data_IF_862725596167
#
_entry.id   IF_862725596167
#
_cell.length_a   1.000
_cell.length_b   1.000
_cell.length_c   1.000
_cell.angle_alpha   90.00
_cell.angle_beta   90.00
_cell.angle_gamma   90.00
#
_symmetry.space_group_name_H-M   'P 1'
#
loop_
_entity.id
_entity.type
_entity.pdbx_description
1 polymer ?
#
# COMPACT_ATOMS: atom_id res chain seq x y z
N UNK A 1 19.00 8.64 -1.49
CA UNK A 1 17.79 9.36 -1.18
C UNK A 1 16.88 8.63 -1.90
N UNK A 2 15.59 8.43 -0.72
CA UNK A 2 14.56 7.52 -1.55
C UNK A 2 13.70 8.57 -2.87
N UNK A 3 13.32 8.09 -3.57
CA UNK A 3 12.70 8.51 -5.10
C UNK A 3 11.36 9.32 -4.49
N UNK A 4 11.26 10.99 -4.61
CA UNK A 4 10.18 11.35 -3.97
C UNK A 4 9.04 10.46 -5.03
N UNK A 5 8.04 10.25 -4.01
CA UNK A 5 6.81 10.00 -4.42
C UNK A 5 5.91 11.07 -4.96
N UNK A 6 5.31 11.01 -6.28
CA UNK A 6 4.19 11.86 -6.57
C UNK A 6 2.96 11.41 -6.53
N UNK A 7 1.93 11.87 -6.45
CA UNK A 7 0.72 11.79 -6.55
C UNK A 7 0.05 11.90 -7.49
N UNK A 8 -0.61 11.62 -8.69
CA UNK A 8 -1.65 12.14 -9.63
C UNK A 8 -3.15 11.78 -9.38
N UNK A 9 -3.51 11.96 -10.57
CA UNK A 9 -5.09 11.81 -10.26
C UNK A 9 -5.77 10.47 -9.49
N UNK A 10 -5.01 9.68 -10.39
CA UNK A 10 -5.43 8.20 -10.25
C UNK A 10 -4.10 7.42 -9.00
N UNK A 11 -3.90 8.49 -8.00
CA UNK A 11 -2.96 7.69 -7.25
C UNK A 11 -1.07 7.92 -7.88
N UNK A 12 -0.42 7.23 -6.67
CA UNK A 12 1.24 7.05 -7.29
C UNK A 12 1.47 6.10 -8.45
N UNK A 13 2.20 6.09 -8.80
CA UNK A 13 2.67 5.64 -10.22
C UNK A 13 4.10 5.71 -10.60
N UNK A 14 4.58 4.04 -10.51
CA UNK A 14 6.29 4.25 -11.16
C UNK A 14 6.77 3.40 -11.88
N UNK A 15 8.29 2.90 -11.73
CA UNK A 15 8.56 2.13 -12.63
C UNK A 15 9.47 1.28 -11.76
N UNK A 16 8.99 -0.22 -11.49
CA UNK A 16 9.45 -1.08 -10.53
C UNK A 16 10.74 -1.19 -10.59
N UNK A 17 11.38 -1.09 -8.98
CA UNK A 17 12.73 -1.54 -9.30
C UNK A 17 13.65 0.25 -9.65
N UNK A 18 13.08 1.38 -10.00
CA UNK A 18 13.45 2.04 -9.76
C UNK A 18 12.96 3.10 -8.53
N UNK A 19 11.66 3.60 -8.77
CA UNK A 19 10.78 4.39 -7.83
C UNK A 19 10.08 3.63 -6.82
N UNK A 20 9.38 2.85 -8.12
CA UNK A 20 8.43 1.49 -7.26
C UNK A 20 8.85 0.71 -6.75
N UNK A 21 9.14 0.93 -5.52
CA UNK A 21 10.35 0.21 -4.95
C UNK A 21 9.72 -0.28 -3.53
N UNK A 22 10.16 -1.59 -2.30
CA UNK A 22 9.08 -1.68 -1.67
C UNK A 22 9.23 -1.17 -0.37
N UNK A 23 10.50 -0.11 -0.32
CA UNK A 23 10.71 1.24 0.86
C UNK A 23 9.14 2.15 0.67
N UNK A 24 9.18 2.48 -0.79
CA UNK A 24 8.31 3.50 -0.95
C UNK A 24 6.85 2.89 -0.95
N UNK A 25 6.49 1.77 -1.44
CA UNK A 25 5.54 1.09 -0.99
C UNK A 25 4.61 0.95 0.14
N UNK A 26 5.74 0.98 1.00
CA UNK A 26 5.72 1.42 2.99
C UNK A 26 5.13 1.98 3.29
N UNK A 27 6.58 3.59 2.80
CA UNK A 27 5.92 4.48 2.74
C UNK A 27 4.52 5.01 2.23
N UNK A 28 4.03 5.17 1.50
CA UNK A 28 2.93 5.07 0.73
C UNK A 28 1.66 4.44 2.06
N UNK A 29 1.84 3.18 2.12
CA UNK A 29 1.11 2.52 3.53
C UNK A 29 1.35 3.12 4.40
N UNK A 30 2.11 3.54 4.85
CA UNK A 30 2.30 4.49 6.72
C UNK A 30 1.65 5.70 6.42
N UNK A 31 1.42 6.40 5.24
CA UNK A 31 0.99 7.65 5.45
C UNK A 31 -0.57 7.17 5.06
N UNK A 32 -1.06 6.23 4.57
CA UNK A 32 -2.30 5.71 4.42
C UNK A 32 -2.94 5.43 6.04
N UNK A 33 -2.08 4.83 6.70
CA UNK A 33 -2.33 4.07 7.95
C UNK A 33 -2.67 5.51 8.78
N UNK A 34 -1.84 6.22 8.91
CA UNK A 34 -1.74 7.78 9.38
C UNK A 34 -3.02 8.08 9.08
N UNK A 35 -3.49 8.42 8.17
CA UNK A 35 -4.52 9.14 7.83
C UNK A 35 -5.73 8.23 8.04
N UNK A 36 -5.63 7.09 8.01
CA UNK A 36 -7.14 6.47 8.65
C UNK A 36 -7.52 6.24 9.90
N UNK A 37 -6.29 6.03 10.68
CA UNK A 37 -6.34 6.72 12.09
C UNK A 37 -6.55 8.22 12.40
N UNK A 38 -6.08 8.95 11.96
CA UNK A 38 -6.63 10.29 12.01
C UNK A 38 -7.62 10.87 11.68
N UNK A 39 -8.26 10.43 10.83
CA UNK A 39 -9.86 10.35 10.84
C UNK A 39 -10.78 9.39 11.53
N UNK A 40 -10.07 8.80 12.03
CA UNK A 40 -10.83 8.10 13.19
C UNK A 40 -11.76 6.51 12.12
N UNK A 41 -11.04 6.32 11.00
CA UNK A 41 -11.97 5.41 10.05
C UNK A 41 -11.17 4.08 10.40
N UNK A 42 -10.11 4.12 10.57
CA UNK A 42 -9.09 2.42 10.96
C UNK A 42 -10.16 1.31 11.34
N UNK A 43 -10.97 1.90 12.70
CA UNK A 43 -12.12 0.45 12.43
C UNK A 43 -13.18 0.32 11.63
N UNK A 44 -13.24 0.73 10.27
CA UNK A 44 -13.79 0.36 9.04
C UNK A 44 -12.64 -1.11 8.17
N UNK A 45 -11.55 -1.07 8.30
CA UNK A 45 -10.53 -1.58 8.07
C UNK A 45 -9.99 -1.54 6.55
N UNK A 46 -9.23 -1.78 6.07
CA UNK A 46 -8.74 -1.85 4.59
C UNK A 46 -8.90 -3.35 4.12
N UNK A 47 -8.99 -2.73 2.67
CA UNK A 47 -8.84 -4.25 1.76
C UNK A 47 -7.75 -3.78 0.75
N UNK A 48 -6.64 -4.87 0.52
CA UNK A 48 -5.48 -4.60 -0.46
C UNK A 48 -5.74 -5.51 -1.25
N UNK A 49 -5.96 -4.82 -2.73
CA UNK A 49 -5.90 -5.68 -4.03
C UNK A 49 -4.71 -5.85 -4.59
N UNK A 50 -4.53 -6.85 -5.60
CA UNK A 50 -3.06 -6.72 -6.54
C UNK A 50 -3.01 -7.22 -7.75
N UNK A 51 -3.03 -7.02 -8.63
CA UNK A 51 -2.81 -7.69 -9.92
C UNK A 51 -1.71 -8.84 -10.72
N UNK A 52 -1.65 -9.15 -11.93
CA UNK A 52 -0.24 -9.91 -12.41
C UNK A 52 0.93 -9.05 -12.75
N UNK A 53 1.34 -7.90 -12.07
CA UNK A 53 2.12 -7.65 -12.40
C UNK A 53 3.34 -7.88 -11.61
N UNK A 54 4.35 -7.53 -12.26
CA UNK A 54 5.64 -8.19 -11.42
C UNK A 54 5.83 -7.55 -9.83
N UNK A 55 5.62 -8.79 -9.09
CA UNK A 55 5.89 -8.99 -7.53
C UNK A 55 4.78 -8.16 -6.52
N UNK A 56 3.58 -7.71 -7.10
CA UNK A 56 2.45 -7.17 -7.09
C UNK A 56 1.92 -8.08 -6.07
N UNK A 57 1.89 -9.34 -5.61
CA UNK A 57 1.50 -9.71 -4.88
C UNK A 57 2.22 -9.62 -3.49
N UNK A 58 3.84 -9.22 -3.60
CA UNK A 58 4.80 -9.09 -2.60
C UNK A 58 4.41 -7.56 -2.45
N UNK A 59 4.29 -6.86 -2.91
CA UNK A 59 4.22 -5.34 -2.55
C UNK A 59 2.76 -5.25 -2.33
N UNK A 60 1.69 -5.72 -2.34
CA UNK A 60 0.47 -6.06 -1.50
C UNK A 60 0.32 -6.46 -0.05
N UNK A 61 1.21 -7.50 -0.13
CA UNK A 61 1.64 -8.29 1.84
C UNK A 61 2.41 -7.11 2.31
N UNK A 62 3.14 -6.33 1.35
CA UNK A 62 4.22 -5.21 2.21
C UNK A 62 3.23 -4.18 2.87
N UNK A 63 2.29 -3.85 2.15
CA UNK A 63 1.59 -2.96 2.22
C UNK A 63 0.41 -3.07 3.18
N UNK A 64 -0.32 -4.51 3.46
CA UNK A 64 -0.94 -4.86 4.37
C UNK A 64 -0.12 -4.76 5.54
N UNK A 65 1.06 -5.38 6.00
CA UNK A 65 1.91 -5.50 6.79
C UNK A 65 1.98 -4.26 7.73
N UNK A 66 2.19 -3.47 6.81
CA UNK A 66 2.17 -1.80 7.35
C UNK A 66 1.09 -1.47 8.03
N UNK A 67 0.04 -1.61 7.08
CA UNK A 67 -1.49 -1.52 7.86
C UNK A 67 -2.17 -2.40 9.24
N UNK A 68 -1.07 -3.76 9.44
CA UNK A 68 -1.83 -4.45 9.92
C UNK A 68 -1.18 -3.79 11.46
N UNK A 69 0.17 -3.38 11.27
CA UNK A 69 1.42 -3.05 11.94
C UNK A 69 0.64 -2.03 12.88
N UNK A 70 -0.11 -1.10 12.08
CA UNK A 70 -0.54 -0.07 12.40
C UNK A 70 -2.02 0.15 13.55
N UNK A 71 -2.40 -0.86 13.41
CA UNK A 71 -3.65 -1.85 14.49
C UNK A 71 -5.26 -1.73 13.22
N UNK A 72 -4.56 -1.69 12.40
CA UNK A 72 -5.72 -1.30 11.36
C UNK A 72 -6.43 -3.11 10.50
N UNK A 73 -7.52 -3.57 10.77
CA UNK A 73 -7.63 -4.84 10.03
C UNK A 73 -7.66 -4.68 9.13
N UNK A 74 -6.59 -5.73 8.24
CA UNK A 74 -6.91 -5.74 6.57
C UNK A 74 -7.29 -7.19 5.92
N UNK A 75 -7.84 -6.73 5.00
CA UNK A 75 -8.34 -8.04 4.32
C UNK A 75 -7.32 -7.57 2.80
N UNK A 76 -6.65 -9.28 2.72
CA UNK A 76 -5.47 -8.89 1.63
C UNK A 76 -6.08 -10.01 0.37
N UNK A 77 -6.44 -9.59 -0.73
CA UNK A 77 -6.92 -10.43 -1.71
C UNK A 77 -5.80 -11.82 -1.64
N UNK A 78 -6.37 -13.18 -2.11
CA UNK A 78 -5.40 -14.53 -2.09
C UNK A 78 -4.93 -14.33 -3.13
N UNK A 79 -5.72 -13.74 -4.22
CA UNK A 79 -5.19 -14.42 -5.93
C UNK A 79 -5.06 -12.63 -6.53
N UNK A 80 -4.31 -12.72 -7.75
CA UNK A 80 -4.68 -11.33 -8.66
C UNK A 80 -6.15 -11.43 -8.85
N UNK A 81 -6.38 -9.84 -8.24
CA UNK A 81 -7.75 -9.59 -9.20
C UNK A 81 -7.90 -8.43 -9.55
N UNK A 82 -8.84 -8.10 -10.50
CA UNK A 82 -9.48 -8.62 -11.03
C UNK A 82 -8.37 -9.87 -12.02
#
# INVERSE_FOLDING_TARGET
MATPIRFGTDGWRGVIADDFTFDNVRVCAQSVADYLNGAGLAPRGLIVGYDTRFASEDFAAAAAEVAAANGIRVHLCQEATP
#
